data_IF_146604639413
#
_entry.id   IF_146604639413
#
_cell.length_a   1.000
_cell.length_b   1.000
_cell.length_c   1.000
_cell.angle_alpha   90.00
_cell.angle_beta   90.00
_cell.angle_gamma   90.00
#
_symmetry.space_group_name_H-M   'P 1'
#
loop_
_entity.id
_entity.type
_entity.pdbx_description
1 polymer ?
#
# COMPACT_ATOMS: atom_id res chain seq x y z
N UNK A 1 7.68 13.57 -21.81
CA UNK A 1 6.40 13.18 -20.88
C UNK A 1 5.11 13.19 -20.78
N UNK A 2 4.90 11.78 -20.96
CA UNK A 2 3.27 12.20 -21.04
C UNK A 2 2.98 12.45 -19.61
N UNK A 3 2.49 13.81 -19.58
CA UNK A 3 2.24 14.53 -18.81
C UNK A 3 0.96 13.64 -17.79
N UNK A 4 -0.64 13.15 -18.64
CA UNK A 4 -1.18 12.41 -18.10
C UNK A 4 -0.81 11.15 -17.21
N UNK A 5 0.21 10.92 -17.59
CA UNK A 5 0.41 9.03 -17.62
C UNK A 5 1.18 9.19 -16.45
N UNK A 6 2.00 10.34 -15.83
CA UNK A 6 2.36 10.92 -14.65
C UNK A 6 1.64 11.19 -13.37
N UNK A 7 0.44 11.83 -13.76
CA UNK A 7 -0.49 12.30 -12.83
C UNK A 7 -0.95 10.71 -12.24
N UNK A 8 -1.39 10.26 -13.35
CA UNK A 8 -2.53 8.97 -13.33
C UNK A 8 -1.48 7.77 -11.92
N UNK A 9 -0.34 7.88 -12.22
CA UNK A 9 0.79 6.87 -11.39
C UNK A 9 0.16 7.48 -9.71
N UNK A 10 0.90 8.56 -10.27
CA UNK A 10 0.44 9.25 -8.42
C UNK A 10 -0.82 9.20 -8.13
N UNK A 11 -1.75 9.70 -9.03
CA UNK A 11 -3.22 9.50 -8.44
C UNK A 11 -3.89 8.04 -7.83
N UNK A 12 -2.92 7.31 -8.72
CA UNK A 12 -3.15 5.25 -8.58
C UNK A 12 -2.40 5.07 -7.06
N UNK A 13 -1.14 5.60 -7.16
CA UNK A 13 -0.38 5.16 -5.27
C UNK A 13 -1.54 5.62 -4.23
N UNK A 14 -1.96 7.00 -4.66
CA UNK A 14 -3.05 7.84 -3.43
C UNK A 14 -3.90 6.72 -3.35
N UNK A 15 -4.68 6.66 -4.29
CA UNK A 15 -5.60 5.78 -4.27
C UNK A 15 -5.78 3.96 -3.75
N UNK A 16 -4.68 3.59 -4.03
CA UNK A 16 -4.63 2.18 -3.81
C UNK A 16 -3.76 2.07 -1.90
N UNK A 17 -3.45 3.07 -1.70
CA UNK A 17 -2.72 3.34 -0.23
C UNK A 17 -4.60 4.06 1.12
N UNK A 18 -5.30 4.75 0.22
CA UNK A 18 -6.54 5.34 0.39
C UNK A 18 -7.46 4.06 0.70
N UNK A 19 -7.35 3.37 -0.19
CA UNK A 19 -8.00 2.20 -0.49
C UNK A 19 -7.91 1.34 0.96
N UNK A 20 -6.50 1.03 1.05
CA UNK A 20 -5.93 0.21 2.18
C UNK A 20 -6.66 0.39 3.43
N UNK A 21 -6.17 1.78 3.50
CA UNK A 21 -6.23 2.67 4.75
C UNK A 21 -7.82 2.69 5.49
N UNK A 22 -8.72 2.13 4.37
CA UNK A 22 -10.16 2.32 5.19
C UNK A 22 -10.15 0.81 5.21
N UNK A 23 -9.67 -0.09 4.88
CA UNK A 23 -9.46 -1.58 5.06
C UNK A 23 -9.21 -2.40 6.18
N UNK A 24 -8.00 -1.72 6.55
CA UNK A 24 -6.93 -1.93 7.52
C UNK A 24 -7.53 -2.31 9.05
N UNK A 25 -7.41 -3.37 10.33
CA UNK A 25 -7.81 -3.49 11.06
C UNK A 25 -8.24 -2.19 12.04
N UNK A 26 -9.40 -1.45 13.06
CA UNK A 26 -9.41 -0.44 13.23
C UNK A 26 -9.83 1.02 12.34
N UNK A 27 -9.76 0.72 11.16
CA UNK A 27 -10.11 1.35 10.26
C UNK A 27 -12.19 1.54 10.07
N UNK A 28 -12.73 2.13 9.06
CA UNK A 28 -14.27 2.52 9.01
C UNK A 28 -14.76 0.79 8.84
N UNK A 29 -14.31 0.10 8.07
CA UNK A 29 -14.99 -1.20 7.21
C UNK A 29 -14.73 -2.23 8.05
N UNK A 30 -13.11 -2.71 8.43
CA UNK A 30 -12.81 -3.57 9.14
C UNK A 30 -13.13 -4.22 10.13
N UNK A 31 -14.25 -5.14 10.60
CA UNK A 31 -14.99 -4.91 11.68
C UNK A 31 -14.75 -6.62 12.07
N UNK A 32 -13.92 -7.70 11.34
CA UNK A 32 -13.92 -8.86 11.61
C UNK A 32 -13.05 -9.36 12.45
N UNK A 33 -13.23 -10.02 13.35
CA UNK A 33 -12.30 -10.60 14.70
C UNK A 33 -11.27 -11.70 14.19
N UNK A 34 -9.99 -11.14 14.68
CA UNK A 34 -9.09 -12.17 14.08
C UNK A 34 -8.46 -12.33 15.30
N UNK A 35 -9.28 -12.58 16.62
CA UNK A 35 -8.41 -13.27 17.98
C UNK A 35 -8.06 -14.28 18.14
N UNK A 36 -8.50 -15.49 17.25
CA UNK A 36 -8.34 -16.68 16.82
C UNK A 36 -6.59 -16.52 16.44
N UNK A 37 -6.19 -15.77 15.61
CA UNK A 37 -4.79 -15.93 15.09
C UNK A 37 -3.83 -15.25 15.66
N UNK A 38 -2.20 -15.78 16.10
CA UNK A 38 -1.52 -15.14 16.07
C UNK A 38 -0.91 -13.74 16.45
N UNK A 39 -0.64 -13.21 17.52
CA UNK A 39 -0.67 -11.79 17.34
C UNK A 39 0.93 -11.40 16.10
N UNK A 40 1.67 -12.65 17.00
CA UNK A 40 2.65 -12.44 15.77
C UNK A 40 2.69 -12.52 14.62
N UNK A 41 1.58 -13.79 13.34
CA UNK A 41 1.53 -13.50 12.61
C UNK A 41 0.49 -12.04 12.41
N UNK A 42 -0.44 -11.85 12.54
CA UNK A 42 -1.19 -10.40 12.62
C UNK A 42 -0.54 -9.23 12.45
N UNK A 43 0.60 -9.02 13.52
CA UNK A 43 1.76 -7.95 13.67
C UNK A 43 2.76 -8.17 12.41
N UNK A 44 3.05 -8.46 11.78
CA UNK A 44 3.76 -9.08 10.58
C UNK A 44 3.21 -8.99 9.21
N UNK A 45 2.23 -9.09 9.25
CA UNK A 45 0.90 -8.68 8.32
C UNK A 45 0.51 -7.43 8.31
N UNK A 46 0.25 -6.78 9.38
CA UNK A 46 0.18 -5.74 9.11
C UNK A 46 1.60 -4.27 9.28
N UNK A 47 2.65 -4.49 9.85
CA UNK A 47 3.91 -4.49 8.94
C UNK A 47 3.81 -4.60 7.95
N UNK A 48 3.57 -5.60 6.95
CA UNK A 48 4.03 -5.38 5.14
C UNK A 48 2.48 -4.39 4.97
N UNK A 49 1.38 -4.11 5.87
CA UNK A 49 0.22 -3.66 4.85
C UNK A 49 0.96 -1.84 5.46
N UNK A 50 1.14 -1.80 6.33
CA UNK A 50 1.70 -0.32 6.63
C UNK A 50 2.93 -0.12 6.09
N UNK A 51 3.90 -0.47 5.43
CA UNK A 51 4.79 -0.33 4.54
C UNK A 51 4.19 0.53 3.55
N UNK A 52 3.85 -1.14 2.70
CA UNK A 52 2.91 -0.88 1.79
C UNK A 52 2.34 0.19 1.15
N UNK A 53 1.27 0.65 2.22
CA UNK A 53 0.79 2.09 2.63
C UNK A 53 1.24 3.51 2.69
N UNK A 54 2.17 3.49 3.53
CA UNK A 54 2.94 4.90 3.67
C UNK A 54 3.97 4.55 2.77
N UNK A 55 5.12 3.80 2.16
CA UNK A 55 5.96 4.09 0.88
C UNK A 55 4.91 3.88 0.09
N UNK A 56 3.53 3.81 -0.27
CA UNK A 56 3.01 4.67 -1.42
C UNK A 56 2.85 6.14 -1.23
N UNK A 57 2.69 6.36 0.07
CA UNK A 57 2.05 8.06 -0.19
C UNK A 57 3.43 8.54 -0.45
N UNK A 58 4.05 8.25 -0.01
CA UNK A 58 5.66 8.65 0.36
C UNK A 58 6.58 9.20 -1.70
N UNK A 59 6.10 7.74 -1.86
CA UNK A 59 6.20 7.40 -3.03
C UNK A 59 5.84 8.59 -3.98
N UNK A 60 4.13 8.43 -4.13
CA UNK A 60 3.57 9.39 -4.75
C UNK A 60 3.69 11.09 -4.26
N UNK A 61 4.34 11.44 -3.69
CA UNK A 61 4.68 12.69 -2.77
C UNK A 61 5.92 12.89 -3.56
N UNK A 62 7.17 11.97 -3.61
CA UNK A 62 8.21 12.20 -4.19
C UNK A 62 8.57 12.13 -5.89
N UNK A 63 7.70 11.40 -6.34
CA UNK A 63 6.86 11.45 -7.87
C UNK A 63 6.12 12.60 -8.42
N UNK A 64 5.64 13.98 -7.37
CA UNK A 64 4.31 14.51 -7.71
C UNK A 64 5.47 16.17 -7.56
N UNK A 65 6.40 15.67 -6.77
CA UNK A 65 7.50 16.80 -6.53
C UNK A 65 8.94 16.63 -7.42
N UNK A 66 8.55 15.89 -8.51
CA UNK A 66 9.54 15.83 -9.27
C UNK A 66 11.22 15.29 -8.76
N UNK A 67 11.26 15.24 -7.29
CA UNK A 67 12.39 14.89 -6.70
C UNK A 67 12.76 13.58 -6.77
N UNK A 68 12.09 12.44 -7.21
CA UNK A 68 12.56 11.06 -6.89
C UNK A 68 12.04 10.75 -8.99
N UNK A 69 12.40 9.47 -9.49
CA UNK A 69 12.17 9.14 -10.17
C UNK A 69 11.62 7.19 -10.38
N UNK A 70 10.86 7.27 -9.29
CA UNK A 70 10.72 5.86 -8.43
C UNK A 70 9.44 4.89 -9.47
N UNK A 71 9.60 4.65 -10.88
CA UNK A 71 8.64 4.48 -10.90
C UNK A 71 8.69 3.11 -11.47
N UNK A 72 9.71 2.45 -11.17
CA UNK A 72 10.43 0.93 -10.78
C UNK A 72 9.38 0.78 -9.06
N UNK A 73 9.81 1.37 -8.30
CA UNK A 73 9.22 1.03 -6.82
C UNK A 73 7.50 0.90 -7.01
N UNK A 74 7.05 2.30 -7.82
CA UNK A 74 5.83 2.39 -7.87
C UNK A 74 5.26 0.75 -8.74
N UNK A 75 5.37 0.13 -9.71
CA UNK A 75 4.78 -0.79 -10.23
C UNK A 75 5.23 -1.92 -9.21
N UNK A 76 6.43 -2.25 -8.39
CA UNK A 76 6.84 -3.13 -7.23
C UNK A 76 5.52 -2.89 -6.08
N UNK A 77 5.42 -1.95 -5.36
CA UNK A 77 4.14 -1.41 -4.67
C UNK A 77 2.65 -1.83 -5.33
N UNK A 78 2.53 -1.56 -6.67
CA UNK A 78 1.07 -1.46 -7.38
C UNK A 78 1.26 -3.37 -7.21
N UNK A 79 1.96 -3.88 -7.53
CA UNK A 79 2.56 -5.53 -7.24
C UNK A 79 2.32 -6.15 -5.74
N UNK A 80 2.58 -5.42 -5.01
CA UNK A 80 2.49 -5.80 -3.37
C UNK A 80 0.77 -5.54 -3.36
N UNK A 81 0.36 -4.72 -4.00
CA UNK A 81 -1.63 -4.34 -3.72
C UNK A 81 -2.18 -5.08 -4.46
N UNK A 82 -1.76 -5.36 -5.72
CA UNK A 82 -2.13 -6.51 -6.86
C UNK A 82 -1.99 -8.37 -5.35
N UNK A 83 -0.97 -8.43 -5.15
CA UNK A 83 -0.74 -9.52 -4.31
C UNK A 83 -1.88 -10.15 -3.11
N UNK A 84 -1.33 -8.70 -2.27
CA UNK A 84 -2.58 -8.81 -1.15
C UNK A 84 -4.07 -8.74 -1.29
N UNK A 85 -4.30 -8.52 -2.30
CA UNK A 85 -5.77 -8.29 -2.57
C UNK A 85 -6.41 -9.69 -3.59
N UNK A 86 -5.44 -9.85 -4.69
CA UNK A 86 -5.62 -11.38 -4.99
C UNK A 86 -5.50 -12.48 -4.02
N UNK A 87 -4.70 -13.02 -2.79
CA UNK A 87 -4.22 -13.74 -1.99
C UNK A 87 -5.52 -13.70 -0.85
N UNK A 88 -6.07 -12.89 -0.59
CA UNK A 88 -6.96 -12.41 0.56
C UNK A 88 -8.43 -12.49 -0.17
N UNK A 89 -8.78 -12.82 -1.59
CA UNK A 89 -9.78 -12.94 -2.41
C UNK A 89 -9.82 -14.64 -2.80
N UNK A 90 -8.58 -14.78 -2.87
CA UNK A 90 -8.83 -16.40 -3.06
C UNK A 90 -8.43 -17.46 -1.91
N UNK A 91 -8.66 -16.75 -0.54
CA UNK A 91 -8.68 -17.34 0.74
C UNK A 91 -7.69 -18.26 0.74
N UNK A 92 -6.21 -17.77 0.84
CA UNK A 92 -4.97 -18.38 0.98
C UNK A 92 -4.79 -17.59 2.62
N UNK A 93 -4.93 -16.42 2.81
CA UNK A 93 -4.99 -15.87 4.35
C UNK A 93 -5.34 -16.78 5.68
N UNK A 94 -5.19 -16.95 7.04
CA UNK A 94 -6.02 -17.59 7.87
C UNK A 94 -7.79 -17.10 7.89
N UNK A 95 -8.48 -17.43 7.53
CA UNK A 95 -9.75 -17.06 8.16
C UNK A 95 -10.25 -16.34 8.92
N UNK A 96 -10.46 -15.41 9.31
CA UNK A 96 -11.36 -14.55 10.73
C UNK A 96 -12.78 -16.14 10.53
N UNK A 97 -13.51 -16.38 11.78
CA UNK A 97 -14.73 -17.12 12.06
C UNK A 97 -15.72 -16.26 11.66
N UNK A 98 -15.82 -15.12 11.74
CA UNK A 98 -17.04 -13.82 11.35
C UNK A 98 -16.39 -14.04 9.45
N UNK A 99 -17.87 -13.42 8.96
CA UNK A 99 -18.09 -13.70 7.61
C UNK A 99 -17.96 -12.60 6.73
N UNK A 100 -16.74 -11.96 5.64
CA UNK A 100 -16.47 -10.85 4.98
C UNK A 100 -17.62 -9.81 4.73
N UNK A 101 -17.73 -8.69 5.94
CA UNK A 101 -18.54 -7.95 5.12
C UNK A 101 -19.39 -7.18 3.40
N UNK A 102 -20.15 -7.43 3.25
CA UNK A 102 -19.70 -6.85 1.11
C UNK A 102 -19.44 -5.94 1.15
N UNK A 103 -19.42 -4.85 2.33
CA UNK A 103 -18.64 -3.37 1.51
C UNK A 103 -17.07 -3.80 1.54
N UNK A 104 -16.48 -4.51 2.27
CA UNK A 104 -15.23 -5.06 2.56
C UNK A 104 -14.59 -5.57 1.11
N UNK A 105 -15.51 -6.73 1.00
CA UNK A 105 -15.07 -7.76 -0.20
C UNK A 105 -15.09 -6.58 -1.96
N UNK A 106 -16.06 -5.58 -1.88
CA UNK A 106 -16.03 -4.75 -3.09
C UNK A 106 -14.30 -4.03 -2.67
N UNK A 107 -14.24 -3.24 -2.08
CA UNK A 107 -12.91 -2.67 -2.02
C UNK A 107 -11.79 -3.60 -2.26
N UNK A 108 -11.75 -5.11 -2.15
CA UNK A 108 -10.94 -5.92 -2.43
C UNK A 108 -10.64 -5.73 -4.27
N UNK A 109 -11.85 -5.86 -3.96
CA UNK A 109 -12.20 -5.76 -5.47
C UNK A 109 -11.78 -4.42 -6.59
N UNK A 110 -12.12 -3.35 -5.93
CA UNK A 110 -12.03 -2.27 -6.21
C UNK A 110 -10.01 -1.80 -5.86
N UNK A 111 -9.39 -2.95 -4.83
CA UNK A 111 -7.98 -2.57 -4.62
C UNK A 111 -7.06 -3.16 -6.13
N UNK A 112 -7.76 -4.51 -6.33
CA UNK A 112 -7.27 -5.26 -7.59
C UNK A 112 -7.37 -3.95 -9.10
N UNK A 113 -8.43 -3.81 -8.68
CA UNK A 113 -9.01 -3.19 -10.06
C UNK A 113 -7.65 -1.76 -10.27
N UNK A 114 -7.29 -1.53 -9.21
CA UNK A 114 -6.42 0.35 -8.87
C UNK A 114 -5.04 -0.56 -9.29
N UNK A 115 -4.31 -1.59 -8.16
CA UNK A 115 -3.71 -2.28 -8.94
C UNK A 115 -2.67 -2.51 -9.95
N UNK A 116 -3.61 -2.98 -10.60
CA UNK A 116 -3.51 -3.50 -12.51
C UNK A 116 -2.39 -2.61 -12.81
N UNK A 117 -3.49 -0.86 -13.21
CA UNK A 117 -3.44 -0.17 -14.30
C UNK A 117 -1.81 0.94 -13.20
N UNK A 118 -1.74 0.60 -11.92
CA UNK A 118 -0.91 1.56 -11.64
C UNK A 118 0.70 0.40 -11.77
N UNK A 119 0.51 -0.87 -11.25
CA UNK A 119 1.53 -1.71 -12.55
C UNK A 119 2.21 -1.24 -13.77
N UNK A 120 0.93 -1.14 -14.74
CA UNK A 120 1.70 -1.32 -15.54
C UNK A 120 1.93 0.12 -16.35
N UNK A 121 1.11 0.81 -15.53
CA UNK A 121 1.42 2.65 -16.19
C UNK A 121 2.95 2.93 -15.40
N UNK A 122 3.07 2.66 -14.29
CA UNK A 122 4.40 2.95 -13.63
C UNK A 122 5.44 2.04 -14.34
N UNK A 123 5.43 1.07 -14.76
CA UNK A 123 6.43 0.10 -15.64
C UNK A 123 6.63 0.67 -16.97
N UNK A 124 5.65 1.55 -17.98
CA UNK A 124 5.54 1.94 -19.34
C UNK A 124 6.35 3.52 -18.51
N UNK A 125 6.21 3.99 -17.69
CA UNK A 125 7.12 5.52 -17.21
C UNK A 125 8.28 5.06 -16.99
N UNK A 126 8.68 3.84 -16.40
CA UNK A 126 10.04 3.40 -16.00
C UNK A 126 11.19 3.17 -17.38
N UNK A 127 10.06 2.35 -18.47
CA UNK A 127 10.64 2.13 -19.93
C UNK A 127 11.22 3.71 -20.20
N UNK A 128 10.52 4.44 -20.30
CA UNK A 128 10.19 5.68 -21.14
C UNK A 128 11.65 6.64 -19.97
N UNK A 129 11.49 6.54 -18.46
CA UNK A 129 12.54 7.30 -17.93
C UNK A 129 13.92 6.55 -18.10
N UNK A 130 14.06 5.61 -18.38
CA UNK A 130 15.74 4.86 -18.89
C UNK A 130 15.90 4.91 -20.43
N UNK A 131 15.22 4.86 -21.32
CA UNK A 131 15.26 5.62 -22.67
C UNK A 131 15.59 7.36 -22.74
N UNK A 132 15.24 8.47 -21.48
CA UNK A 132 15.74 9.27 -21.87
C UNK A 132 17.16 9.25 -20.92
N UNK A 133 17.95 8.56 -20.41
CA UNK A 133 19.39 9.05 -19.90
C UNK A 133 19.52 9.41 -18.89
N UNK A 134 17.75 9.76 -17.94
CA UNK A 134 18.12 11.09 -16.53
C UNK A 134 18.49 9.83 -15.56
N UNK A 135 19.47 9.60 -14.86
CA UNK A 135 19.94 9.32 -13.51
C UNK A 135 19.19 9.13 -12.66
N UNK A 136 18.83 8.41 -12.01
CA UNK A 136 18.00 8.23 -11.05
C UNK A 136 18.46 9.14 -9.74
N UNK A 137 17.95 10.07 -9.51
CA UNK A 137 18.16 11.03 -8.35
C UNK A 137 17.47 10.34 -6.82
N UNK A 138 18.48 10.11 -6.30
CA UNK A 138 17.89 9.07 -4.74
C UNK A 138 17.37 10.10 -4.25
N UNK A 139 16.20 9.59 -3.21
CA UNK A 139 15.58 10.63 -2.17
C UNK A 139 16.64 10.11 -1.08
N UNK A 140 16.82 11.51 -0.17
CA UNK A 140 17.56 11.69 0.75
C UNK A 140 16.44 12.07 1.71
N UNK A 141 16.23 11.47 2.82
CA UNK A 141 15.10 11.58 4.23
C UNK A 141 16.40 12.30 5.21
N UNK A 142 15.67 12.95 6.21
CA UNK A 142 16.14 13.51 7.48
C UNK A 142 16.25 12.72 8.24
N UNK A 143 17.25 12.43 9.08
CA UNK A 143 17.02 11.39 10.23
C UNK A 143 16.20 11.62 11.56
N UNK A 144 15.33 13.13 11.38
CA UNK A 144 14.28 13.18 12.44
C UNK A 144 12.86 12.59 11.32
N UNK A 145 12.49 12.29 10.43
CA UNK A 145 12.04 12.26 8.97
C UNK A 145 11.71 10.69 9.40
N UNK A 146 12.49 9.92 9.34
CA UNK A 146 12.62 8.54 9.66
C UNK A 146 12.65 7.38 10.97
N UNK A 147 13.03 8.92 11.71
CA UNK A 147 12.60 8.40 13.14
C UNK A 147 10.79 8.45 13.08
N UNK A 148 10.78 9.86 12.89
CA UNK A 148 9.24 10.03 13.33
C UNK A 148 8.67 9.15 12.01
N UNK A 149 8.60 8.62 10.91
CA UNK A 149 8.15 7.43 10.15
C UNK A 149 8.13 5.80 10.91
N UNK A 150 9.03 6.31 11.73
CA UNK A 150 9.31 4.70 12.80
C UNK A 150 8.27 4.57 13.80
N UNK A 151 8.44 5.34 14.60
CA UNK A 151 7.33 5.76 15.82
C UNK A 151 6.14 5.52 14.85
N UNK A 152 5.52 6.23 13.89
CA UNK A 152 3.92 6.29 12.93
C UNK A 152 3.98 4.90 12.89
N UNK A 153 4.90 3.77 11.88
CA UNK A 153 4.60 2.27 11.60
C UNK A 153 4.48 1.89 13.20
N UNK A 154 5.49 2.09 13.88
CA UNK A 154 4.97 0.81 15.13
C UNK A 154 3.43 1.49 15.95
N UNK A 155 3.41 2.51 16.17
CA UNK A 155 2.15 2.86 16.51
C UNK A 155 0.74 2.44 15.86
N UNK A 156 0.96 2.38 14.58
CA UNK A 156 0.27 1.87 13.44
C UNK A 156 -0.33 0.54 13.29
N UNK A 157 1.18 0.05 13.69
CA UNK A 157 0.93 -1.73 13.74
C UNK A 157 0.75 -2.29 15.18
N UNK A 158 0.98 -1.39 15.67
CA UNK A 158 0.21 -1.94 17.44
C UNK A 158 -1.23 -1.98 17.45
N UNK A 159 -1.16 -0.53 16.97
CA UNK A 159 -3.09 -0.50 17.11
C UNK A 159 -4.01 -1.27 16.18
N UNK A 160 -3.50 -1.63 14.65
CA UNK A 160 -4.21 -2.32 14.09
C UNK A 160 -4.08 -3.58 14.74
N UNK A 161 -2.90 -3.80 15.16
CA UNK A 161 -3.13 -5.46 15.99
C UNK A 161 -4.05 -5.59 17.07
N UNK A 162 -3.90 -4.87 17.72
CA UNK A 162 -4.50 -4.64 18.46
C UNK A 162 -6.31 -4.48 18.42
N UNK A 163 -6.68 -3.63 17.43
CA UNK A 163 -7.96 -3.08 16.98
C UNK A 163 -8.53 -4.91 15.93
N UNK A 164 -7.71 -5.75 15.77
CA UNK A 164 -8.17 -7.18 14.95
C UNK A 164 -8.01 -8.07 16.04
N UNK A 165 -7.70 -7.92 17.44
CA UNK A 165 -7.83 -8.72 18.33
C UNK A 165 -9.34 -7.88 19.30
N UNK A 166 -9.97 -7.24 18.84
CA UNK A 166 -10.74 -6.64 20.34
C UNK A 166 -10.52 -5.82 21.34
N UNK A 167 -8.92 -5.41 21.40
CA UNK A 167 -8.06 -5.14 22.70
C UNK A 167 -8.45 -3.35 22.68
#
# INVERSE_FOLDING_TARGET
MRKPLHWGVVALLVASAANLCVMVPGGPIEERDFSAISPVILGSFNLFLTLLGLSSFALAYLIASKRYSGYILASLIGLGYFAVYALDLTFIFPKSPTPMPALLFKLEWLGIFLSVPLILGAALMSKQHAQNGHAARGAIFSMPAILGAGVLILAIVTFSTYSAMGL
#
